data_IF_112780638623
#
_entry.id   IF_112780638623
#
_cell.length_a   1.000
_cell.length_b   1.000
_cell.length_c   1.000
_cell.angle_alpha   90.00
_cell.angle_beta   90.00
_cell.angle_gamma   90.00
#
_symmetry.space_group_name_H-M   'P 1'
#
loop_
_entity.id
_entity.type
_entity.pdbx_description
1 polymer ?
#
# COMPACT_ATOMS: atom_id res chain seq x y z
N UNK A 1 -26.79 -14.19 5.75
CA UNK A 1 -26.40 -15.26 4.81
C UNK A 1 -27.35 -16.05 4.07
N UNK A 2 -28.80 -15.81 4.93
CA UNK A 2 -30.03 -16.43 4.26
C UNK A 2 -30.20 -15.26 2.61
N UNK A 3 -29.76 -14.04 3.24
CA UNK A 3 -29.83 -13.47 1.54
C UNK A 3 -29.00 -13.95 0.28
N UNK A 4 -28.47 -14.42 0.44
CA UNK A 4 -27.28 -14.94 0.06
C UNK A 4 -28.06 -16.50 -1.43
N UNK A 5 -28.19 -17.19 -0.10
CA UNK A 5 -28.94 -18.50 -0.79
C UNK A 5 -30.15 -18.22 -1.37
N UNK A 6 -31.22 -17.37 -0.98
CA UNK A 6 -31.97 -16.40 -1.83
C UNK A 6 -31.96 -16.05 -3.08
N UNK A 7 -30.43 -15.18 -2.98
CA UNK A 7 -30.78 -14.61 -4.00
C UNK A 7 -30.04 -15.52 -5.38
N UNK A 8 -29.58 -16.73 -4.75
CA UNK A 8 -28.70 -17.93 -5.63
C UNK A 8 -29.57 -18.59 -6.06
N UNK A 9 -31.11 -18.66 -5.08
CA UNK A 9 -32.15 -19.42 -5.63
C UNK A 9 -33.32 -18.87 -6.61
N UNK A 10 -32.92 -16.96 -6.64
CA UNK A 10 -33.64 -16.23 -7.66
C UNK A 10 -32.84 -16.51 -9.06
N UNK A 11 -31.46 -16.73 -9.18
CA UNK A 11 -31.08 -16.79 -10.35
C UNK A 11 -31.43 -18.26 -11.79
N UNK A 12 -30.96 -17.86 -12.57
CA UNK A 12 -31.41 -18.85 -13.73
C UNK A 12 -30.25 -20.14 -13.55
N UNK A 13 -30.54 -21.50 -13.98
CA UNK A 13 -29.96 -22.41 -13.49
C UNK A 13 -29.00 -22.31 -14.94
N UNK A 14 -29.32 -22.21 -15.95
CA UNK A 14 -28.17 -22.26 -16.76
C UNK A 14 -27.64 -20.58 -17.45
N UNK A 15 -27.86 -19.42 -16.66
CA UNK A 15 -27.06 -18.21 -16.21
C UNK A 15 -25.73 -18.23 -16.05
N UNK A 16 -25.25 -17.95 -17.11
CA UNK A 16 -23.65 -18.10 -17.43
C UNK A 16 -22.68 -18.69 -16.95
N UNK A 17 -22.02 -19.29 -17.99
CA UNK A 17 -20.83 -20.30 -17.28
C UNK A 17 -19.44 -19.14 -17.41
N UNK A 18 -19.14 -18.83 -15.76
CA UNK A 18 -18.29 -17.73 -15.70
C UNK A 18 -16.83 -18.63 -16.64
N UNK A 19 -15.70 -18.18 -16.60
CA UNK A 19 -14.20 -18.50 -16.95
C UNK A 19 -13.94 -19.89 -16.12
N UNK A 20 -14.46 -20.36 -15.18
CA UNK A 20 -14.73 -21.63 -14.17
C UNK A 20 -15.68 -22.64 -15.42
N UNK A 21 -16.70 -22.49 -15.71
CA UNK A 21 -17.59 -23.28 -16.88
C UNK A 21 -18.56 -24.05 -15.52
N UNK A 22 -18.53 -23.30 -14.69
CA UNK A 22 -19.76 -23.92 -13.69
C UNK A 22 -20.82 -23.18 -14.29
N UNK A 23 -22.45 -23.59 -13.98
CA UNK A 23 -23.48 -22.94 -14.34
C UNK A 23 -23.87 -22.60 -12.45
N UNK A 24 -25.39 -21.74 -12.77
CA UNK A 24 -25.82 -21.67 -11.41
C UNK A 24 -26.43 -22.77 -10.90
N UNK A 25 -26.77 -23.86 -11.55
CA UNK A 25 -27.62 -25.06 -11.22
C UNK A 25 -26.33 -25.72 -9.92
N UNK A 26 -25.05 -25.22 -10.46
CA UNK A 26 -23.95 -26.51 -9.67
C UNK A 26 -24.41 -25.77 -7.86
N UNK A 27 -24.20 -24.56 -7.75
CA UNK A 27 -24.25 -24.08 -6.49
C UNK A 27 -25.64 -24.33 -6.07
N UNK A 28 -26.48 -23.78 -7.10
CA UNK A 28 -28.09 -24.40 -6.32
C UNK A 28 -28.46 -26.00 -5.58
N UNK A 29 -27.54 -26.49 -6.21
CA UNK A 29 -27.93 -28.11 -6.01
C UNK A 29 -27.05 -28.75 -5.34
N UNK A 30 -25.38 -28.30 -4.49
CA UNK A 30 -24.47 -28.69 -3.98
C UNK A 30 -24.55 -27.74 -2.58
N UNK A 31 -25.29 -27.05 -2.64
CA UNK A 31 -25.39 -25.63 -1.72
C UNK A 31 -25.04 -26.31 -0.42
N UNK A 32 -25.66 -27.44 0.25
CA UNK A 32 -25.16 -28.44 1.37
C UNK A 32 -23.82 -28.25 0.98
N UNK A 33 -22.99 -28.29 0.06
CA UNK A 33 -21.54 -28.86 0.48
C UNK A 33 -20.73 -27.39 0.45
N UNK A 34 -20.96 -26.78 -0.48
CA UNK A 34 -20.01 -25.40 -0.72
C UNK A 34 -20.55 -24.17 -0.20
N UNK A 35 -21.99 -24.49 0.48
CA UNK A 35 -22.59 -23.10 0.88
C UNK A 35 -22.00 -22.44 2.10
N UNK A 36 -21.19 -23.33 3.12
CA UNK A 36 -19.96 -22.13 4.02
C UNK A 36 -18.81 -21.96 3.50
N UNK A 37 -18.56 -22.98 2.36
CA UNK A 37 -16.99 -21.73 2.29
C UNK A 37 -17.47 -20.78 0.98
N UNK A 38 -18.49 -20.33 0.28
CA UNK A 38 -19.08 -19.15 -0.77
C UNK A 38 -19.66 -18.27 0.23
N UNK A 39 -20.34 -18.94 1.52
CA UNK A 39 -20.26 -17.62 2.17
C UNK A 39 -19.20 -16.81 3.12
N UNK A 40 -17.72 -17.58 3.92
CA UNK A 40 -16.98 -17.62 4.16
C UNK A 40 -16.15 -15.80 3.20
N UNK A 41 -16.07 -16.61 1.63
CA UNK A 41 -15.45 -16.36 1.13
C UNK A 41 -16.07 -14.64 0.58
N UNK A 42 -17.46 -14.81 0.43
CA UNK A 42 -18.47 -13.78 0.16
C UNK A 42 -18.03 -12.50 1.23
N UNK A 43 -18.18 -12.63 2.60
CA UNK A 43 -17.40 -11.72 3.67
C UNK A 43 -15.84 -11.53 4.02
N UNK A 44 -15.45 -12.50 3.09
CA UNK A 44 -14.28 -12.15 3.29
C UNK A 44 -13.99 -10.69 2.33
N UNK A 45 -14.18 -10.91 1.18
CA UNK A 45 -14.29 -10.44 0.26
C UNK A 45 -14.83 -8.68 0.44
N UNK A 46 -16.24 -8.96 0.76
CA UNK A 46 -16.45 -7.48 1.08
C UNK A 46 -16.06 -7.09 2.04
N UNK A 47 -15.13 -7.83 3.20
CA UNK A 47 -14.74 -6.37 4.68
C UNK A 47 -13.61 -6.14 3.89
N UNK A 48 -13.06 -6.76 3.28
CA UNK A 48 -11.62 -6.71 2.48
C UNK A 48 -11.88 -4.86 1.76
N UNK A 49 -12.61 -5.05 0.77
CA UNK A 49 -12.95 -3.86 0.28
C UNK A 49 -13.64 -3.22 0.71
N UNK A 50 -14.44 -3.24 1.95
CA UNK A 50 -15.02 -2.33 2.84
C UNK A 50 -13.76 -1.64 3.63
N UNK A 51 -12.67 -2.59 3.78
CA UNK A 51 -11.43 -2.56 4.95
C UNK A 51 -10.58 -1.26 4.11
N UNK A 52 -10.62 -1.53 2.33
CA UNK A 52 -9.57 -0.70 1.71
C UNK A 52 -10.38 0.88 1.61
N UNK A 53 -11.43 0.66 1.39
CA UNK A 53 -12.51 2.18 1.38
C UNK A 53 -11.99 2.61 2.64
N UNK A 54 -12.49 2.60 3.65
CA UNK A 54 -12.49 2.99 5.02
C UNK A 54 -11.23 3.55 5.19
N UNK A 55 -9.48 2.56 4.90
CA UNK A 55 -8.33 2.81 4.89
C UNK A 55 -7.79 3.73 3.91
N UNK A 56 -8.54 3.88 2.56
CA UNK A 56 -8.38 5.50 1.77
C UNK A 56 -9.07 6.55 2.01
N UNK A 57 -10.04 6.71 2.99
CA UNK A 57 -10.67 7.35 3.49
C UNK A 57 -10.17 8.31 4.44
N UNK A 58 -9.17 7.78 5.64
CA UNK A 58 -9.16 8.37 6.40
C UNK A 58 -7.45 8.72 6.02
N UNK A 59 -6.78 8.15 4.91
CA UNK A 59 -5.88 8.74 3.98
C UNK A 59 -6.07 9.85 3.52
N UNK A 60 -6.99 9.94 3.35
CA UNK A 60 -7.32 11.09 2.25
C UNK A 60 -7.34 12.48 3.16
N UNK A 61 -8.15 12.12 4.52
CA UNK A 61 -8.23 12.96 5.45
C UNK A 61 -7.11 13.34 6.05
N UNK A 62 -6.03 12.74 6.38
CA UNK A 62 -4.90 12.93 6.38
C UNK A 62 -4.30 13.47 6.05
N UNK A 63 -3.94 13.24 4.55
CA UNK A 63 -3.42 13.92 3.89
C UNK A 63 -3.10 15.47 3.71
N UNK A 64 -4.67 16.24 4.19
CA UNK A 64 -4.44 17.79 4.38
C UNK A 64 -3.80 17.91 5.60
N UNK A 65 -3.35 17.05 6.70
CA UNK A 65 -2.76 17.38 7.78
C UNK A 65 -1.30 16.85 7.59
N UNK A 66 -0.67 15.78 7.12
CA UNK A 66 0.29 15.16 7.00
C UNK A 66 1.58 16.10 6.98
N UNK A 67 1.29 17.27 5.93
CA UNK A 67 1.83 18.12 5.12
C UNK A 67 2.37 18.79 6.32
N UNK A 68 2.09 18.68 7.74
CA UNK A 68 2.84 19.89 8.77
C UNK A 68 3.52 18.62 9.30
N UNK A 69 3.21 17.46 9.14
CA UNK A 69 3.92 16.32 10.28
C UNK A 69 5.29 15.91 8.95
N UNK A 70 5.41 16.73 7.60
CA UNK A 70 6.33 16.19 6.95
C UNK A 70 7.71 16.58 7.53
N UNK A 71 8.75 15.86 7.98
CA UNK A 71 10.30 16.87 8.03
C UNK A 71 10.88 16.84 6.89
N UNK A 72 12.11 17.56 7.11
CA UNK A 72 12.65 18.05 5.72
C UNK A 72 13.41 16.96 5.19
N UNK A 73 13.92 15.84 6.44
CA UNK A 73 14.44 14.80 5.53
C UNK A 73 13.69 13.73 5.10
N UNK A 74 12.37 13.95 5.30
CA UNK A 74 11.40 12.59 4.99
C UNK A 74 11.03 12.94 3.13
N UNK A 75 12.48 12.17 2.45
CA UNK A 75 12.11 12.17 1.01
C UNK A 75 11.20 11.05 0.35
N UNK A 76 11.14 10.31 1.21
CA UNK A 76 10.20 8.93 0.59
C UNK A 76 8.61 9.61 0.86
N UNK A 77 8.23 8.66 -0.19
CA UNK A 77 6.77 9.55 -0.15
C UNK A 77 6.23 10.35 -0.15
N UNK A 78 7.52 11.60 -0.63
CA UNK A 78 6.42 13.06 -0.63
C UNK A 78 6.78 13.23 -2.00
N UNK A 79 5.41 13.41 -2.91
CA UNK A 79 5.05 13.96 -3.90
C UNK A 79 6.33 15.20 -4.71
N UNK A 80 7.39 15.01 -5.12
CA UNK A 80 8.52 15.96 -5.71
C UNK A 80 9.77 15.61 -4.96
N UNK A 81 9.71 14.59 -4.11
CA UNK A 81 11.35 14.68 -3.54
C UNK A 81 11.64 13.41 -3.69
N UNK A 82 12.95 14.07 -3.93
CA UNK A 82 13.92 12.51 -4.45
C UNK A 82 14.80 11.45 -3.63
N UNK A 83 14.75 10.05 -3.36
CA UNK A 83 15.05 9.73 -2.52
C UNK A 83 16.96 9.74 -2.57
N UNK A 84 17.50 9.97 -3.74
CA UNK A 84 18.68 10.72 -4.23
C UNK A 84 19.24 11.65 -3.43
N UNK A 85 18.38 12.70 -2.55
CA UNK A 85 18.96 13.84 -2.49
C UNK A 85 19.06 13.60 -0.97
N UNK A 86 18.58 12.42 0.02
CA UNK A 86 18.99 12.08 1.16
C UNK A 86 20.50 11.52 1.13
N UNK A 87 20.77 10.92 -0.27
CA UNK A 87 21.84 9.99 -0.60
C UNK A 87 23.10 10.98 -0.68
N UNK A 88 22.56 11.87 -1.18
CA UNK A 88 23.92 13.14 -1.73
C UNK A 88 24.38 13.95 -0.30
N UNK A 89 22.78 14.25 0.83
CA UNK A 89 23.02 14.78 1.85
C UNK A 89 24.11 13.92 2.95
N UNK A 90 24.27 12.80 2.58
CA UNK A 90 24.44 11.40 3.54
C UNK A 90 26.22 11.52 3.30
N UNK A 91 25.79 11.30 1.97
CA UNK A 91 27.34 11.60 1.19
C UNK A 91 28.44 12.98 1.48
N UNK A 92 27.63 14.15 1.71
CA UNK A 92 28.32 15.38 1.53
C UNK A 92 29.02 15.29 3.11
N UNK A 93 27.96 14.95 4.07
CA UNK A 93 28.41 14.70 5.29
C UNK A 93 29.34 13.98 5.69
N UNK A 94 29.49 12.72 5.36
CA UNK A 94 30.48 11.73 5.10
C UNK A 94 32.07 12.65 4.86
N UNK A 95 31.77 12.99 3.34
CA UNK A 95 32.73 13.73 2.62
C UNK A 95 33.55 14.80 4.01
N UNK A 96 32.85 15.82 4.47
CA UNK A 96 32.99 16.68 5.27
C UNK A 96 33.46 15.89 7.07
N UNK A 97 33.09 15.05 7.05
CA UNK A 97 33.72 14.41 8.19
C UNK A 97 35.00 13.86 8.20
N UNK A 98 35.29 13.07 6.80
CA UNK A 98 36.41 13.01 6.29
C UNK A 98 37.47 14.12 6.20
N UNK A 99 37.41 15.09 5.57
CA UNK A 99 37.62 16.15 5.31
C UNK A 99 38.41 16.54 6.93
N UNK A 100 37.23 16.74 7.87
CA UNK A 100 38.14 17.08 9.52
C UNK A 100 38.58 16.16 10.46
N UNK A 101 38.59 14.75 9.72
CA UNK A 101 39.37 13.89 10.52
C UNK A 101 40.80 14.02 9.74
N UNK A 102 41.29 14.37 8.86
CA UNK A 102 42.18 14.81 8.22
C UNK A 102 42.74 15.96 8.49
N UNK A 103 42.65 16.76 9.34
CA UNK A 103 42.50 17.92 10.00
C UNK A 103 43.74 18.63 9.09
N UNK A 104 43.99 19.74 7.83
CA UNK A 104 44.79 20.78 7.70
C UNK A 104 45.73 20.72 8.28
N UNK A 105 46.79 19.91 7.61
CA UNK A 105 48.44 19.47 7.49
C UNK A 105 49.07 20.42 6.93
N UNK A 106 48.04 21.21 6.26
CA UNK A 106 49.07 21.55 4.83
C UNK A 106 48.97 23.19 4.35
N UNK A 107 48.03 24.65 5.58
CA UNK A 107 48.01 25.35 5.50
C UNK A 107 48.70 26.40 6.23
N UNK A 108 49.69 26.18 6.42
CA UNK A 108 50.96 26.77 7.25
C UNK A 108 51.96 27.43 6.73
N UNK A 109 52.35 26.88 5.49
CA UNK A 109 53.17 27.22 4.44
C UNK A 109 52.41 28.59 3.62
N UNK A 110 51.25 29.16 3.62
CA UNK A 110 50.62 30.15 2.85
C UNK A 110 50.48 31.79 3.71
N UNK A 111 51.54 31.52 5.03
CA UNK A 111 51.24 32.70 6.11
C UNK A 111 52.88 33.40 5.76
N UNK A 112 53.56 32.46 4.58
CA UNK A 112 54.95 33.15 4.68
C UNK A 112 55.51 33.69 3.27
N UNK A 113 54.64 33.88 2.60
CA UNK A 113 54.80 34.03 1.29
C UNK A 113 53.74 35.74 1.17
#
# INVERSE_FOLDING_TARGET
MEEIHQALKGMGPTKVLGWDGFPALFFQKYWHIVGKEVEDFCLETLNEVLYKIVVKTIANRLQNYIGRCIDSAQSAFVPGRLISDNVLIAYEILHTLRQKRYGKKDLWWLSLI
#
